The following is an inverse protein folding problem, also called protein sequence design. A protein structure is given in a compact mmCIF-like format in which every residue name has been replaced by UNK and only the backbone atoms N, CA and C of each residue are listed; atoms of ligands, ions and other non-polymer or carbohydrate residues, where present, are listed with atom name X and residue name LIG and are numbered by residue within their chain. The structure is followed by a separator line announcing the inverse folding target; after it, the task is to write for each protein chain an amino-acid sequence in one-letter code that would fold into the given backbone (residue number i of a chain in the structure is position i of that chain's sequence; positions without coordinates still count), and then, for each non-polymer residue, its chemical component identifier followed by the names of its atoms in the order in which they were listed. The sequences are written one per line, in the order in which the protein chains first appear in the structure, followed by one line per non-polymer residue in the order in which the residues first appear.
data_IF_170389934036
#
_entry.id   IF_170389934036
#
_cell.length_a   1.000
_cell.length_b   1.000
_cell.length_c   1.000
_cell.angle_alpha   90.00
_cell.angle_beta   90.00
_cell.angle_gamma   90.00
#
_symmetry.space_group_name_H-M   'P 1'
#
loop_
_entity.id
_entity.type
_entity.pdbx_description
1 polymer ?
#
# COMPACT_ATOMS: atom_id res chain seq x y z
N UNK A 1 -33.20 -46.28 81.92
CA UNK A 1 -33.18 -45.64 80.68
C UNK A 1 -33.86 -44.49 80.28
N UNK A 2 -33.53 -43.89 79.20
CA UNK A 2 -34.02 -42.56 78.52
C UNK A 2 -33.82 -41.36 78.95
N UNK A 3 -32.48 -40.92 78.79
CA UNK A 3 -31.78 -39.82 78.28
C UNK A 3 -31.10 -39.56 76.69
N UNK A 4 -31.62 -39.57 75.54
CA UNK A 4 -31.00 -38.90 74.31
C UNK A 4 -32.04 -38.40 73.33
N UNK A 5 -32.59 -37.27 73.34
CA UNK A 5 -33.88 -37.10 72.67
C UNK A 5 -33.81 -35.40 72.09
N UNK A 6 -33.46 -34.71 72.69
CA UNK A 6 -33.54 -33.21 72.57
C UNK A 6 -31.96 -32.61 72.06
N UNK A 7 -31.26 -33.24 71.82
CA UNK A 7 -29.76 -33.13 71.20
C UNK A 7 -29.49 -33.47 69.95
N UNK A 8 -30.17 -34.37 69.97
CA UNK A 8 -30.21 -35.23 68.26
C UNK A 8 -30.83 -34.44 67.33
N UNK A 9 -32.17 -33.83 67.55
CA UNK A 9 -32.72 -33.23 66.62
C UNK A 9 -32.57 -31.64 66.44
N UNK A 10 -31.79 -30.91 67.25
CA UNK A 10 -30.80 -29.52 67.04
C UNK A 10 -30.00 -29.95 66.33
N UNK A 11 -29.22 -30.88 66.25
CA UNK A 11 -27.58 -31.22 65.44
C UNK A 11 -27.88 -31.61 63.99
N UNK A 12 -28.85 -32.25 63.67
CA UNK A 12 -29.27 -32.62 62.22
C UNK A 12 -29.58 -31.54 61.60
N UNK A 13 -30.78 -30.44 61.68
CA UNK A 13 -30.48 -29.16 60.66
C UNK A 13 -29.24 -28.62 60.45
N UNK A 14 -28.34 -28.54 61.86
CA UNK A 14 -27.23 -27.86 61.38
C UNK A 14 -25.99 -28.44 60.55
N UNK A 15 -25.98 -30.08 60.88
CA UNK A 15 -25.16 -31.28 60.18
C UNK A 15 -25.69 -30.99 58.29
N UNK A 16 -26.80 -30.46 58.40
CA UNK A 16 -27.61 -30.86 56.91
C UNK A 16 -27.02 -29.57 55.87
N UNK A 17 -26.92 -28.20 56.75
CA UNK A 17 -26.83 -26.66 56.58
C UNK A 17 -25.03 -26.79 56.16
N UNK A 18 -24.34 -27.47 57.02
CA UNK A 18 -22.63 -27.65 57.03
C UNK A 18 -22.35 -28.43 56.08
N UNK A 19 -22.92 -29.54 55.17
CA UNK A 19 -23.28 -30.77 54.42
C UNK A 19 -23.46 -29.64 52.59
N UNK A 20 -24.47 -29.35 52.99
CA UNK A 20 -24.96 -28.10 51.84
C UNK A 20 -23.84 -27.12 51.50
N UNK A 21 -23.42 -26.72 52.46
CA UNK A 21 -22.37 -25.37 52.67
C UNK A 21 -21.03 -25.75 52.11
N UNK A 22 -21.02 -27.08 52.15
CA UNK A 22 -19.85 -27.82 51.87
C UNK A 22 -19.53 -28.10 50.31
N UNK A 23 -20.83 -29.07 49.73
CA UNK A 23 -21.19 -29.11 48.69
C UNK A 23 -21.40 -27.95 47.78
N UNK A 24 -22.00 -27.12 48.22
CA UNK A 24 -21.79 -25.68 47.03
C UNK A 24 -20.38 -25.55 46.99
N UNK A 25 -19.88 -25.35 47.96
CA UNK A 25 -18.79 -24.94 48.30
C UNK A 25 -17.94 -25.53 47.21
N UNK A 26 -17.67 -26.73 47.43
CA UNK A 26 -17.12 -28.04 46.60
C UNK A 26 -17.71 -27.30 44.83
N UNK A 27 -18.92 -27.31 44.53
CA UNK A 27 -19.08 -27.07 43.66
C UNK A 27 -18.58 -25.65 42.88
N UNK A 28 -18.86 -24.62 43.66
CA UNK A 28 -18.07 -23.10 43.11
C UNK A 28 -16.25 -23.47 42.62
N UNK A 29 -15.82 -24.27 43.64
CA UNK A 29 -14.73 -24.56 43.17
C UNK A 29 -14.11 -25.27 41.93
N UNK A 30 -14.89 -26.23 41.70
CA UNK A 30 -14.82 -26.90 40.61
C UNK A 30 -15.19 -26.03 39.07
N UNK A 31 -16.04 -25.68 39.44
CA UNK A 31 -16.92 -23.98 38.93
C UNK A 31 -15.89 -23.39 38.14
N UNK A 32 -14.90 -22.50 38.91
CA UNK A 32 -14.18 -21.55 39.13
C UNK A 32 -13.06 -22.26 38.07
N UNK A 33 -12.28 -23.33 38.41
CA UNK A 33 -11.34 -24.24 38.20
C UNK A 33 -11.70 -24.80 36.35
N UNK A 34 -12.96 -24.67 36.19
CA UNK A 34 -13.41 -25.11 34.59
C UNK A 34 -13.20 -23.63 34.26
N UNK A 35 -13.98 -22.62 34.73
CA UNK A 35 -13.51 -20.99 34.18
C UNK A 35 -12.51 -20.98 33.84
N UNK A 36 -11.22 -20.95 35.07
CA UNK A 36 -9.58 -20.42 34.37
C UNK A 36 -9.24 -21.88 33.81
N UNK A 37 -9.50 -23.02 33.65
CA UNK A 37 -8.93 -23.65 32.29
C UNK A 37 -9.60 -23.50 31.00
N UNK A 38 -10.70 -23.15 30.80
CA UNK A 38 -11.05 -22.23 29.80
C UNK A 38 -10.52 -21.01 29.30
N UNK A 39 -10.15 -19.83 30.40
CA UNK A 39 -9.18 -18.65 29.89
C UNK A 39 -8.03 -19.29 29.29
N UNK A 40 -7.21 -19.98 30.53
CA UNK A 40 -6.56 -20.01 29.94
C UNK A 40 -6.03 -21.06 28.95
N UNK A 41 -7.14 -22.11 28.26
CA UNK A 41 -6.64 -22.57 27.12
C UNK A 41 -7.13 -20.83 26.04
N UNK A 42 -7.93 -19.92 25.84
CA UNK A 42 -8.55 -19.50 24.85
C UNK A 42 -6.66 -18.80 25.06
N UNK A 43 -6.30 -18.49 26.30
CA UNK A 43 -4.76 -17.42 26.33
C UNK A 43 -3.86 -18.17 25.30
N UNK A 44 -3.63 -19.60 25.68
CA UNK A 44 -2.91 -20.46 24.66
C UNK A 44 -3.08 -20.01 23.06
N UNK A 45 -4.38 -20.59 22.77
CA UNK A 45 -4.65 -20.36 21.25
C UNK A 45 -4.28 -18.36 21.16
N UNK A 46 -4.48 -17.75 21.39
CA UNK A 46 -4.09 -16.50 21.55
C UNK A 46 -2.81 -16.09 21.46
N UNK A 47 -1.55 -16.90 22.13
CA UNK A 47 -0.39 -16.22 22.16
C UNK A 47 0.43 -17.31 20.85
N UNK A 48 0.02 -18.66 20.34
CA UNK A 48 0.20 -19.28 19.62
C UNK A 48 0.18 -18.73 17.97
N UNK A 49 -1.37 -17.83 18.00
CA UNK A 49 -1.47 -17.18 16.94
C UNK A 49 -1.00 -15.88 16.58
N UNK A 50 -0.52 -15.62 17.69
CA UNK A 50 0.23 -13.67 17.72
C UNK A 50 1.39 -14.65 17.71
N UNK A 51 2.45 -15.82 17.83
CA UNK A 51 3.61 -16.05 17.33
C UNK A 51 3.70 -16.41 16.18
N UNK A 52 2.51 -16.86 15.33
CA UNK A 52 2.57 -16.92 14.00
C UNK A 52 2.20 -15.60 13.50
N UNK A 53 1.71 -14.64 13.91
CA UNK A 53 1.57 -13.33 13.27
C UNK A 53 2.85 -12.49 12.93
N UNK A 54 3.82 -12.84 14.16
CA UNK A 54 5.41 -12.25 14.46
C UNK A 54 5.89 -13.28 13.39
N UNK A 55 6.14 -14.40 13.09
CA UNK A 55 6.83 -14.92 12.09
C UNK A 55 6.22 -14.65 10.56
N UNK A 56 4.60 -14.65 10.82
CA UNK A 56 4.60 -14.54 9.10
C UNK A 56 4.46 -12.85 8.98
N UNK A 57 4.91 -11.49 9.78
CA UNK A 57 5.07 -10.22 8.95
C UNK A 57 6.56 -10.41 9.06
N UNK A 58 7.77 -11.62 9.92
CA UNK A 58 9.20 -11.43 9.15
C UNK A 58 8.94 -11.86 8.13
N UNK A 59 8.18 -12.89 7.69
CA UNK A 59 8.64 -13.82 6.35
C UNK A 59 8.01 -12.67 5.45
N UNK A 60 6.76 -11.45 5.94
CA UNK A 60 6.45 -10.62 4.48
C UNK A 60 7.85 -9.54 4.27
N UNK A 61 8.80 -8.98 5.08
CA UNK A 61 9.38 -8.25 5.86
C UNK A 61 10.29 -8.99 4.77
N UNK A 62 11.27 -9.78 5.23
CA UNK A 62 12.32 -10.19 4.27
C UNK A 62 12.16 -10.38 2.98
N UNK A 63 10.95 -10.68 2.69
CA UNK A 63 10.23 -10.64 1.13
C UNK A 63 10.27 -9.44 0.36
N UNK A 64 9.62 -8.36 1.38
CA UNK A 64 10.07 -7.00 0.58
C UNK A 64 11.42 -6.71 0.31
N UNK A 65 12.38 -6.64 1.34
CA UNK A 65 13.75 -6.23 1.57
C UNK A 65 14.40 -7.08 0.44
N UNK A 66 14.06 -8.05 0.19
CA UNK A 66 14.76 -8.99 -0.78
C UNK A 66 14.31 -8.46 -2.05
N UNK A 67 13.45 -7.92 -2.17
CA UNK A 67 12.75 -7.35 -3.46
C UNK A 67 13.29 -6.16 -4.13
N UNK A 68 13.22 -6.11 -5.22
CA UNK A 68 13.74 -4.74 -5.60
C UNK A 68 12.73 -3.97 -5.37
N UNK A 69 13.12 -2.71 -4.89
CA UNK A 69 12.25 -1.61 -4.88
C UNK A 69 12.16 -0.64 -5.66
N UNK A 70 13.09 -0.67 -6.88
CA UNK A 70 12.69 -0.04 -8.16
C UNK A 70 11.85 -0.73 -9.30
N UNK A 71 11.45 -1.42 -8.70
CA UNK A 71 10.15 -1.98 -9.51
C UNK A 71 8.90 -2.34 -8.93
N UNK A 72 8.27 -1.28 -8.42
CA UNK A 72 7.29 -0.94 -7.66
C UNK A 72 5.71 -1.98 -7.75
N UNK A 73 5.76 -2.78 -9.35
CA UNK A 73 4.97 -3.12 -9.85
C UNK A 73 5.18 -4.96 -9.84
N UNK A 74 6.21 -5.16 -9.72
CA UNK A 74 7.08 -6.49 -9.20
C UNK A 74 6.85 -6.55 -7.38
N UNK A 75 7.41 -5.59 -6.71
CA UNK A 75 7.75 -5.53 -5.34
C UNK A 75 5.77 -5.52 -5.03
N UNK A 76 4.96 -5.08 -5.56
CA UNK A 76 3.51 -5.17 -5.36
C UNK A 76 2.78 -6.36 -5.20
N UNK A 77 3.57 -7.39 -6.51
CA UNK A 77 2.93 -9.21 -6.88
C UNK A 77 3.48 -9.56 -5.86
N UNK A 78 4.79 -9.27 -5.34
CA UNK A 78 5.62 -10.25 -3.95
C UNK A 78 4.85 -9.94 -2.67
N UNK A 79 4.29 -8.74 -2.19
CA UNK A 79 3.59 -8.16 -1.65
C UNK A 79 2.29 -9.13 -1.20
N UNK A 80 1.32 -9.17 -2.40
CA UNK A 80 -0.01 -9.30 -2.22
C UNK A 80 0.33 -11.29 -2.50
N UNK A 81 1.04 -11.64 -2.93
CA UNK A 81 1.63 -13.32 -2.93
C UNK A 81 1.96 -13.56 -1.38
N UNK A 82 2.82 -12.45 -0.70
CA UNK A 82 3.58 -12.58 0.65
C UNK A 82 1.88 -12.94 1.56
N UNK A 83 0.88 -12.07 1.29
CA UNK A 83 0.24 -12.12 2.11
C UNK A 83 -1.65 -12.56 2.07
N UNK A 84 -1.42 -13.80 0.47
CA UNK A 84 -2.50 -14.49 0.52
C UNK A 84 -2.76 -15.43 1.38
N UNK A 85 -2.52 -15.72 2.13
CA UNK A 85 -2.36 -16.42 3.39
C UNK A 85 -1.99 -15.87 4.85
N UNK A 86 -2.68 -15.41 5.16
CA UNK A 86 -2.48 -14.74 7.02
C UNK A 86 -2.65 -15.93 7.78
N UNK A 87 -2.02 -16.18 8.85
CA UNK A 87 -2.26 -16.94 9.99
C UNK A 87 -3.87 -16.45 10.41
N UNK A 88 -4.65 -17.39 10.85
CA UNK A 88 -5.51 -17.54 11.46
C UNK A 88 -6.20 -17.70 13.27
N UNK A 89 -6.99 -17.03 14.02
CA UNK A 89 -7.04 -16.84 15.36
C UNK A 89 -7.94 -18.45 15.48
N UNK A 90 -7.50 -19.48 16.26
CA UNK A 90 -8.27 -20.82 16.81
C UNK A 90 -9.64 -20.17 17.57
N UNK A 91 -10.10 -21.66 17.29
CA UNK A 91 -11.68 -21.00 18.16
C UNK A 91 -10.70 -21.62 20.00
N UNK A 92 -11.95 -20.92 20.66
CA UNK A 92 -11.51 -21.26 22.15
C UNK A 92 -12.71 -21.84 22.45
N UNK A 93 -13.03 -21.75 24.06
CA UNK A 93 -14.09 -22.06 24.61
C UNK A 93 -14.46 -20.81 24.76
N UNK A 94 -16.48 -20.88 24.79
CA UNK A 94 -17.13 -19.39 24.79
C UNK A 94 -16.16 -18.55 25.91
N UNK A 95 -16.65 -18.80 27.53
CA UNK A 95 -16.52 -18.29 28.60
C UNK A 95 -15.15 -17.65 28.61
N UNK A 96 -14.10 -18.26 27.78
CA UNK A 96 -12.44 -18.20 27.72
C UNK A 96 -12.41 -16.95 26.75
N UNK A 97 -12.94 -17.46 25.51
CA UNK A 97 -12.80 -16.24 24.90
C UNK A 97 -13.89 -14.43 25.40
N UNK A 98 -14.36 -14.70 25.93
CA UNK A 98 -15.20 -13.65 27.27
C UNK A 98 -14.24 -12.90 27.84
N UNK A 99 -13.53 -13.95 28.60
CA UNK A 99 -13.17 -13.43 29.67
C UNK A 99 -11.17 -13.24 29.65
N UNK A 100 -10.95 -13.45 28.47
CA UNK A 100 -9.59 -13.79 28.29
C UNK A 100 -9.20 -12.36 27.41
N UNK A 101 -7.89 -11.47 28.39
CA UNK A 101 -7.60 -10.06 27.39
C UNK A 101 -6.62 -10.69 25.88
N UNK A 102 -5.81 -11.51 26.54
CA UNK A 102 -4.88 -11.70 25.01
C UNK A 102 -6.16 -12.64 24.29
N UNK A 103 -6.99 -13.22 24.07
CA UNK A 103 -8.01 -13.80 23.24
C UNK A 103 -8.51 -12.42 22.40
N UNK A 104 -9.26 -11.64 23.47
CA UNK A 104 -9.44 -9.86 22.28
C UNK A 104 -8.61 -9.43 21.72
N UNK A 105 -7.22 -9.40 22.47
CA UNK A 105 -6.48 -8.60 21.56
C UNK A 105 -6.00 -9.35 20.32
N UNK A 106 -5.60 -10.74 20.26
CA UNK A 106 -5.57 -11.63 19.29
C UNK A 106 -6.80 -11.61 18.18
N UNK A 107 -7.57 -11.31 18.60
CA UNK A 107 -9.11 -11.19 17.76
C UNK A 107 -8.98 -9.70 17.23
N UNK A 108 -8.46 -8.90 17.96
CA UNK A 108 -8.12 -7.65 17.23
C UNK A 108 -6.73 -7.66 16.18
N UNK A 109 -6.10 -8.29 16.51
CA UNK A 109 -4.73 -8.14 15.60
C UNK A 109 -5.25 -9.23 14.10
N UNK A 110 -5.81 -9.82 14.26
CA UNK A 110 -6.39 -10.73 13.48
C UNK A 110 -7.47 -9.65 12.27
N UNK A 111 -8.01 -8.99 12.85
CA UNK A 111 -8.71 -7.63 11.91
C UNK A 111 -7.88 -6.84 11.43
N UNK A 112 -6.63 -6.77 12.20
CA UNK A 112 -5.73 -5.40 11.70
C UNK A 112 -4.54 -5.75 10.80
N UNK A 113 -4.11 -7.17 11.25
CA UNK A 113 -2.27 -7.82 11.00
C UNK A 113 -2.33 -7.31 9.45
N UNK A 114 -3.37 -7.48 8.42
CA UNK A 114 -3.08 -6.68 7.17
C UNK A 114 -3.10 -5.54 6.28
N UNK A 115 -3.43 -4.54 7.34
CA UNK A 115 -3.96 -3.20 6.60
C UNK A 115 -2.41 -2.46 6.16
N UNK A 116 -1.42 -2.59 7.13
CA UNK A 116 0.19 -2.09 6.50
C UNK A 116 0.61 -2.39 5.36
N UNK A 117 0.51 -4.04 5.11
CA UNK A 117 0.85 -4.73 3.63
C UNK A 117 -0.11 -4.36 2.70
N UNK A 118 -1.25 -4.26 2.83
CA UNK A 118 -2.76 -3.71 1.87
C UNK A 118 -2.30 -2.08 1.69
N UNK A 119 -1.95 -1.54 2.46
CA UNK A 119 -1.46 -0.07 2.21
C UNK A 119 -0.38 0.09 0.95
N UNK A 120 0.61 -1.17 1.85
CA UNK A 120 1.87 -0.70 0.70
C UNK A 120 1.63 -1.20 -0.44
N UNK A 121 0.74 -2.60 -0.88
CA UNK A 121 0.36 -2.96 -2.09
C UNK A 121 -0.09 -1.69 -2.82
N UNK A 122 -1.48 -1.01 -2.15
CA UNK A 122 -2.08 0.02 -2.93
C UNK A 122 -0.70 0.93 -3.24
N UNK A 123 -0.07 1.70 -2.59
CA UNK A 123 0.78 2.56 -2.85
C UNK A 123 1.46 2.35 -3.94
N UNK A 124 2.37 0.85 -4.19
CA UNK A 124 3.18 0.45 -4.87
C UNK A 124 2.45 -0.01 -6.65
N UNK A 125 0.64 0.03 -6.37
CA UNK A 125 0.06 0.12 -7.71
C UNK A 125 0.34 1.22 -8.04
N UNK A 126 -0.28 2.13 -7.62
CA UNK A 126 -0.37 3.78 -7.37
C UNK A 126 1.06 4.25 -8.16
N UNK A 127 2.28 3.56 -7.58
CA UNK A 127 3.19 4.01 -8.46
C UNK A 127 3.95 3.97 -9.22
N UNK A 128 3.24 2.13 -9.52
CA UNK A 128 3.89 1.42 -11.09
C UNK A 128 3.15 2.43 -12.27
N UNK A 129 1.91 3.00 -11.92
CA UNK A 129 1.16 3.41 -13.16
C UNK A 129 1.47 5.00 -12.97
N UNK A 130 2.23 5.83 -12.26
CA UNK A 130 2.90 6.56 -12.15
C UNK A 130 4.46 6.62 -12.87
N UNK A 131 5.14 6.05 -12.83
CA UNK A 131 6.14 5.53 -13.45
C UNK A 131 6.21 5.13 -14.53
N UNK A 132 5.13 4.67 -15.03
CA UNK A 132 4.95 4.59 -16.31
C UNK A 132 4.58 5.67 -17.31
N UNK A 133 3.44 6.67 -16.27
CA UNK A 133 3.28 8.33 -16.97
C UNK A 133 4.76 8.50 -17.26
N UNK A 134 5.74 8.65 -15.83
CA UNK A 134 6.54 9.74 -15.86
C UNK A 134 7.56 9.17 -17.09
N UNK A 135 7.67 8.33 -17.23
CA UNK A 135 8.64 7.34 -18.39
C UNK A 135 8.25 8.11 -19.85
N UNK A 136 6.66 8.00 -20.36
CA UNK A 136 6.29 8.56 -21.23
C UNK A 136 6.79 9.85 -21.51
N UNK A 137 6.09 10.95 -19.89
CA UNK A 137 6.27 12.32 -20.43
C UNK A 137 8.09 12.67 -20.39
N UNK A 138 8.38 12.16 -19.89
CA UNK A 138 10.32 12.03 -20.41
C UNK A 138 11.03 11.86 -21.71
N UNK A 139 10.03 10.86 -22.54
CA UNK A 139 10.46 10.49 -23.71
C UNK A 139 9.79 11.23 -24.58
N UNK A 140 8.59 12.27 -24.29
CA UNK A 140 8.33 13.57 -25.14
C UNK A 140 9.32 14.56 -24.80
N UNK A 141 9.78 14.81 -23.60
CA UNK A 141 10.67 16.26 -22.72
C UNK A 141 12.10 16.25 -23.73
N UNK A 142 12.47 14.83 -23.61
CA UNK A 142 13.74 14.51 -24.27
C UNK A 142 13.96 14.94 -25.77
N UNK A 143 12.59 14.66 -26.35
CA UNK A 143 13.20 15.43 -27.79
C UNK A 143 13.51 16.61 -28.47
N UNK A 144 14.73 16.72 -28.51
CA UNK A 144 15.39 17.99 -29.39
C UNK A 144 14.86 18.40 -30.77
N UNK A 145 14.22 19.80 -31.65
CA UNK A 145 14.07 20.03 -32.72
C UNK A 145 15.44 19.77 -33.32
N UNK A 146 16.80 20.19 -32.65
CA UNK A 146 18.04 19.76 -33.52
C UNK A 146 18.27 18.14 -33.90
N UNK A 147 17.92 17.38 -33.32
CA UNK A 147 18.09 15.92 -33.82
C UNK A 147 17.84 15.53 -35.23
N UNK A 148 16.47 16.33 -35.36
CA UNK A 148 15.49 16.09 -36.97
C UNK A 148 16.49 17.47 -37.87
N UNK A 149 16.14 18.66 -37.19
CA UNK A 149 16.82 19.86 -38.66
C UNK A 149 18.08 20.06 -38.70
N UNK A 150 18.89 19.52 -37.85
CA UNK A 150 20.34 19.56 -37.29
C UNK A 150 20.31 20.91 -36.78
N UNK A 151 21.89 21.35 -36.44
CA UNK A 151 22.36 22.74 -35.76
C UNK A 151 22.23 23.72 -36.91
N UNK A 152 22.06 25.20 -36.55
CA UNK A 152 22.12 26.23 -37.37
C UNK A 152 20.96 26.75 -37.76
N UNK A 153 21.14 27.42 -38.95
CA UNK A 153 19.73 28.51 -39.52
C UNK A 153 19.03 26.98 -40.54
N UNK A 154 17.65 26.90 -40.41
CA UNK A 154 16.88 25.93 -41.15
C UNK A 154 16.44 26.81 -42.56
N UNK A 155 16.81 26.70 -43.35
CA UNK A 155 16.55 26.94 -45.08
C UNK A 155 15.70 26.56 -45.94
N UNK A 156 15.40 25.64 -45.00
CA UNK A 156 14.52 24.84 -46.47
C UNK A 156 13.26 24.17 -45.54
N UNK A 157 11.96 24.37 -45.35
CA UNK A 157 10.70 23.61 -44.92
C UNK A 157 10.58 22.11 -45.10
N UNK A 158 11.24 21.78 -45.61
CA UNK A 158 11.06 20.20 -46.22
C UNK A 158 11.55 19.10 -44.99
N UNK A 159 12.65 19.22 -44.15
CA UNK A 159 12.76 18.41 -43.05
C UNK A 159 11.75 18.52 -41.86
N UNK A 160 11.43 20.26 -41.86
CA UNK A 160 10.20 20.78 -40.60
C UNK A 160 9.07 19.79 -40.72
N UNK A 161 8.65 19.82 -42.03
CA UNK A 161 7.32 18.85 -42.09
C UNK A 161 7.44 18.04 -42.50
N UNK A 162 8.64 17.22 -42.96
CA UNK A 162 8.23 15.48 -43.20
C UNK A 162 8.96 14.93 -41.91
N UNK A 163 10.04 15.03 -41.03
CA UNK A 163 10.16 15.04 -39.90
C UNK A 163 10.10 15.78 -38.82
N UNK A 164 10.09 16.87 -38.16
CA UNK A 164 9.91 17.57 -36.85
C UNK A 164 8.77 17.22 -36.68
N UNK A 165 7.79 18.09 -37.12
CA UNK A 165 6.54 17.89 -37.10
C UNK A 165 6.02 16.25 -37.23
N UNK A 166 6.08 15.55 -37.87
CA UNK A 166 5.79 14.15 -37.24
C UNK A 166 6.00 12.95 -36.63
N UNK A 167 7.17 13.45 -35.95
CA UNK A 167 8.25 13.30 -34.63
C UNK A 167 7.50 13.85 -33.23
N UNK A 168 7.39 14.94 -33.22
CA UNK A 168 6.56 15.58 -31.84
C UNK A 168 5.20 14.93 -32.35
N UNK A 169 4.30 14.97 -33.19
CA UNK A 169 2.97 14.44 -33.36
C UNK A 169 3.12 12.99 -32.93
N UNK A 170 3.82 12.08 -33.03
CA UNK A 170 3.98 10.54 -32.59
C UNK A 170 4.36 10.29 -31.41
N UNK A 171 5.32 11.47 -30.80
CA UNK A 171 5.50 11.59 -29.12
C UNK A 171 4.64 12.12 -28.39
N UNK A 172 3.79 13.00 -28.86
CA UNK A 172 2.69 13.84 -28.09
C UNK A 172 1.12 12.58 -28.00
N UNK A 173 1.49 12.22 -29.10
CA UNK A 173 -0.22 10.85 -29.49
C UNK A 173 0.06 9.65 -28.73
N UNK A 174 1.88 9.26 -28.49
CA UNK A 174 1.73 8.36 -27.91
C UNK A 174 2.12 8.20 -25.83
N UNK A 175 2.24 9.44 -25.62
CA UNK A 175 2.40 9.91 -24.53
C UNK A 175 0.15 10.30 -24.33
N UNK A 176 0.09 10.54 -24.99
CA UNK A 176 -1.56 10.83 -24.59
C UNK A 176 -2.56 9.13 -24.66
N UNK A 177 -1.74 7.76 -24.96
CA UNK A 177 -2.25 6.69 -24.30
C UNK A 177 -1.89 6.39 -22.98
N UNK A 178 -1.00 7.08 -23.23
CA UNK A 178 0.12 7.10 -21.33
C UNK A 178 -1.32 6.63 -20.31
N UNK A 179 -1.25 6.04 -19.01
CA UNK A 179 -2.78 5.78 -18.20
C UNK A 179 -2.52 7.00 -17.16
N UNK A 180 -2.95 8.02 -16.86
CA UNK A 180 -3.23 9.08 -16.04
C UNK A 180 -2.60 8.91 -14.81
N UNK A 181 -2.06 9.42 -13.97
CA UNK A 181 -2.07 8.96 -12.63
C UNK A 181 -3.44 9.92 -11.89
N UNK A 182 -4.10 9.27 -10.80
CA UNK A 182 -5.20 10.12 -9.91
C UNK A 182 -4.28 11.56 -9.55
N UNK A 183 -5.31 12.79 -10.23
CA UNK A 183 -4.89 14.15 -9.73
C UNK A 183 -4.01 14.71 -10.61
N UNK A 184 -3.67 14.09 -11.70
CA UNK A 184 -2.24 14.28 -12.38
C UNK A 184 -2.72 15.46 -13.84
N UNK A 185 -3.75 14.91 -13.78
CA UNK A 185 -4.54 15.46 -15.43
C UNK A 185 -3.99 16.80 -15.56
N UNK A 186 -3.59 17.84 -15.04
CA UNK A 186 -2.93 19.16 -15.35
C UNK A 186 -1.29 18.93 -15.68
N UNK A 187 -0.84 17.64 -15.03
CA UNK A 187 0.73 17.63 -15.27
C UNK A 187 0.58 17.15 -16.54
N UNK A 188 0.13 15.84 -17.43
CA UNK A 188 -0.40 15.50 -17.98
C UNK A 188 -1.02 16.18 -19.56
N UNK A 189 -1.36 17.22 -18.90
CA UNK A 189 -1.98 18.65 -19.86
C UNK A 189 -0.94 19.73 -20.16
N UNK A 190 0.11 19.65 -19.26
CA UNK A 190 1.30 21.01 -19.49
C UNK A 190 2.29 19.89 -20.13
N UNK A 191 2.33 18.39 -20.00
CA UNK A 191 3.30 18.07 -21.45
C UNK A 191 2.79 17.47 -22.82
N UNK A 192 1.31 17.65 -22.75
CA UNK A 192 0.56 17.80 -24.15
C UNK A 192 0.75 19.07 -24.92
N UNK A 193 0.70 19.90 -24.11
CA UNK A 193 0.80 21.39 -24.54
C UNK A 193 1.96 21.67 -24.47
N UNK A 194 2.77 21.27 -24.21
CA UNK A 194 4.34 21.72 -24.75
C UNK A 194 5.13 21.13 -25.85
N UNK A 195 4.52 19.70 -26.52
CA UNK A 195 4.80 19.26 -27.42
C UNK A 195 3.92 19.85 -28.61
N UNK A 196 2.49 20.36 -28.33
CA UNK A 196 1.57 20.73 -29.00
C UNK A 196 2.62 22.62 -29.62
N UNK A 197 2.60 23.15 -28.44
CA UNK A 197 3.82 24.19 -28.75
C UNK A 197 4.71 24.27 -29.58
N UNK A 198 5.62 23.15 -29.80
CA UNK A 198 6.72 22.76 -30.62
C UNK A 198 6.30 22.58 -31.92
N UNK A 199 4.88 21.45 -32.09
CA UNK A 199 4.45 20.94 -33.13
C UNK A 199 3.54 22.69 -34.14
N UNK A 200 2.87 23.39 -33.31
CA UNK A 200 2.48 24.75 -33.90
C UNK A 200 3.75 25.97 -33.88
N UNK A 201 4.85 25.74 -33.18
CA UNK A 201 6.09 26.87 -33.59
C UNK A 201 6.56 26.19 -34.89
N UNK A 202 6.67 24.79 -34.95
CA UNK A 202 7.61 24.39 -36.25
C UNK A 202 6.94 24.51 -37.32
N UNK A 203 5.16 24.65 -37.20
CA UNK A 203 4.44 24.85 -38.67
C UNK A 203 4.61 25.80 -38.45
N UNK A 204 4.54 27.29 -37.79
CA UNK A 204 4.79 28.16 -38.27
C UNK A 204 5.97 28.64 -38.85
N UNK A 205 7.57 28.08 -38.35
CA UNK A 205 8.86 28.27 -39.15
C UNK A 205 8.59 27.88 -40.33
N UNK A 206 7.97 26.50 -40.61
CA UNK A 206 7.75 25.95 -42.19
C UNK A 206 7.16 27.28 -43.23
N UNK A 207 6.37 27.37 -42.90
CA UNK A 207 5.46 28.71 -43.49
C UNK A 207 6.14 30.00 -43.84
N UNK A 208 7.17 30.56 -42.78
CA UNK A 208 7.69 31.79 -42.88
C UNK A 208 9.03 30.96 -43.29
N UNK A 209 9.51 30.26 -43.41
CA UNK A 209 10.71 29.95 -44.69
C UNK A 209 10.29 29.93 -45.64
N UNK A 210 8.79 29.25 -46.34
CA UNK A 210 8.14 29.37 -47.58
C UNK A 210 8.06 30.28 -48.16
N UNK A 211 7.87 31.30 -47.28
CA UNK A 211 7.47 33.22 -47.54
C UNK A 211 8.38 34.01 -47.57
N UNK A 212 9.99 33.38 -47.24
CA UNK A 212 11.53 34.08 -47.30
C UNK A 212 11.46 34.53 -45.97
N UNK A 213 10.64 34.32 -45.01
CA UNK A 213 11.04 35.19 -43.75
C UNK A 213 11.76 34.85 -42.56
N UNK A 214 12.70 35.20 -41.86
CA UNK A 214 13.22 35.04 -40.66
C UNK A 214 12.14 34.66 -39.68
N UNK A 215 12.78 33.26 -38.93
CA UNK A 215 12.01 32.88 -37.70
C UNK A 215 12.74 32.35 -36.45
N UNK A 216 12.83 32.41 -35.59
CA UNK A 216 13.19 31.42 -34.31
C UNK A 216 12.55 31.54 -33.30
N UNK A 217 12.26 30.68 -32.80
CA UNK A 217 11.86 30.49 -31.48
C UNK A 217 12.54 29.16 -30.87
N UNK A 218 12.18 29.51 -29.30
CA UNK A 218 12.84 28.94 -28.30
C UNK A 218 11.67 28.13 -27.69
N UNK A 219 11.88 27.04 -27.26
CA UNK A 219 10.65 26.39 -26.24
C UNK A 219 11.55 25.29 -25.04
N UNK A 220 12.95 25.92 -24.78
CA UNK A 220 13.95 25.40 -23.96
C UNK A 220 13.36 25.61 -22.73
N UNK A 221 12.26 26.39 -22.46
CA UNK A 221 12.04 27.16 -20.98
C UNK A 221 10.82 26.76 -20.67
N UNK A 222 10.15 26.43 -20.99
CA UNK A 222 8.51 25.51 -21.42
C UNK A 222 9.10 24.33 -21.12
N UNK A 223 9.88 23.83 -21.78
CA UNK A 223 10.01 22.15 -21.63
C UNK A 223 10.90 22.02 -20.41
N UNK A 224 11.79 22.83 -19.74
CA UNK A 224 12.26 22.48 -18.70
C UNK A 224 11.74 22.95 -17.40
N UNK A 225 10.62 23.83 -16.98
CA UNK A 225 9.73 23.81 -16.73
C UNK A 225 8.60 23.09 -16.35
N UNK A 226 8.40 22.07 -17.75
CA UNK A 226 7.42 21.02 -17.59
C UNK A 226 8.47 19.65 -17.02
N UNK A 227 9.41 19.27 -17.44
CA UNK A 227 10.47 18.58 -16.93
C UNK A 227 10.43 18.07 -15.95
N UNK A 228 11.03 19.64 -15.00
CA UNK A 228 11.33 19.71 -13.61
C UNK A 228 9.73 19.25 -12.86
N UNK A 229 8.80 19.95 -13.41
CA UNK A 229 7.16 19.25 -12.33
C UNK A 229 7.50 17.64 -12.56
N UNK A 230 7.42 17.46 -13.65
CA UNK A 230 7.71 15.72 -13.61
C UNK A 230 8.39 14.66 -13.18
N UNK A 231 9.92 15.96 -12.68
CA UNK A 231 10.91 15.48 -12.33
C UNK A 231 10.54 15.32 -10.44
N UNK A 232 10.05 16.32 -10.03
CA UNK A 232 9.29 16.94 -9.12
C UNK A 232 8.72 15.45 -8.60
N UNK A 233 7.62 15.56 -9.26
CA UNK A 233 6.69 14.24 -9.20
C UNK A 233 7.24 12.78 -9.38
N UNK A 234 8.58 12.69 -9.45
CA UNK A 234 9.13 11.26 -9.62
C UNK A 234 9.72 10.80 -8.25
N UNK A 235 10.37 12.36 -8.17
CA UNK A 235 10.88 12.65 -6.42
C UNK A 235 9.80 12.35 -5.37
N UNK A 236 8.34 12.57 -5.52
CA UNK A 236 7.37 12.54 -4.96
C UNK A 236 6.93 11.11 -4.91
N UNK A 237 6.48 10.30 -5.98
CA UNK A 237 6.24 8.83 -5.90
C UNK A 237 7.38 7.82 -4.90
N UNK A 238 8.60 8.12 -5.80
CA UNK A 238 10.20 7.41 -4.76
C UNK A 238 10.14 7.81 -3.43
N UNK A 239 9.58 9.02 -2.91
CA UNK A 239 9.31 9.20 -1.12
C UNK A 239 8.15 8.05 -0.84
N UNK A 240 7.34 8.18 -1.53
CA UNK A 240 5.81 7.81 -0.99
C UNK A 240 5.93 6.01 -0.96
N UNK A 241 6.90 5.38 -1.78
CA UNK A 241 7.25 4.05 -1.75
C UNK A 241 8.59 3.68 -0.52
N UNK A 242 8.88 4.42 -0.44
CA UNK A 242 10.18 4.85 0.83
C UNK A 242 9.22 4.48 2.51
N UNK A 243 8.73 6.09 2.55
CA UNK A 243 7.46 5.71 3.45
C UNK A 243 7.16 4.62 3.53
N UNK A 244 6.70 4.23 2.26
CA UNK A 244 5.34 3.10 2.95
C UNK A 244 5.93 1.56 2.99
N UNK A 245 7.22 1.37 2.47
CA UNK A 245 8.28 0.28 2.66
C UNK A 245 8.78 0.47 4.37
N UNK A 246 8.99 1.48 4.73
CA UNK A 246 9.68 2.14 5.81
C UNK A 246 8.19 1.78 7.38
N UNK A 247 7.18 1.89 6.87
CA UNK A 247 6.08 1.92 7.40
C UNK A 247 5.31 0.49 7.63
N UNK A 248 6.30 -0.51 6.51
CA UNK A 248 6.33 -1.55 7.20
C UNK A 248 7.15 -2.25 7.86
N UNK A 249 8.42 -2.13 7.34
CA UNK A 249 9.86 -2.40 8.03
C UNK A 249 9.91 -1.72 9.66
N UNK A 250 9.60 -0.41 10.16
CA UNK A 250 9.37 -0.14 10.95
C UNK A 250 8.78 -0.64 12.23
N UNK A 251 7.87 -1.34 11.76
CA UNK A 251 6.69 -1.60 12.81
C UNK A 251 7.79 -3.66 13.72
N UNK A 252 8.47 -3.74 13.39
CA UNK A 252 9.31 -5.19 13.46
C UNK A 252 10.00 -5.27 14.69
#
# INVERSE_FOLDING_TARGET
MNVPTRRLVVALPVVLTVVIAIAIGALVVVQDQRQSAQVSEAETVAQDYLANVAKFRSSVIAKVEAADAGDPGALSKVVDRAIARPPHLGDAPAYGREHSTSYAEAAQTEATVLRPFRRLSATLREADDALAFIEAARKVLELRATDYVGYGFITTSARVRAELIPAFVRARDEFDRAPVPKGKAELAKKVHDAAQYVIDQATLLAERIENRQNFSFSYREEFQAVADAVSDYATQVKGDIAEAVAGVTADA
#
